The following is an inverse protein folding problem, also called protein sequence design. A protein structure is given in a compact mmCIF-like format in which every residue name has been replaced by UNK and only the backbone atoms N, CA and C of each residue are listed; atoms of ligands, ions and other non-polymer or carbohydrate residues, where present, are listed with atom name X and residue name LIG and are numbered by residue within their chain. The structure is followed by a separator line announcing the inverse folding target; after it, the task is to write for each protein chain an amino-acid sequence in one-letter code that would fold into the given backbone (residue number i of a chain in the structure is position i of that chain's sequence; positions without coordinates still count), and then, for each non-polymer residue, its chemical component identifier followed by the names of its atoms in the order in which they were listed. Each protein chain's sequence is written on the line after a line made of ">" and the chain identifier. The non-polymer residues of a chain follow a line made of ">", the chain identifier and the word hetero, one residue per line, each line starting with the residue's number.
data_IF_617424771053
#
_entry.id   IF_617424771053
#
_cell.length_a   1.000
_cell.length_b   1.000
_cell.length_c   1.000
_cell.angle_alpha   90.00
_cell.angle_beta   90.00
_cell.angle_gamma   90.00
#
_symmetry.space_group_name_H-M   'P 1'
#
loop_
_entity.id
_entity.type
_entity.pdbx_description
1 polymer ?
#
# COMPACT_ATOMS: atom_id res chain seq x y z
N UNK A 1 -55.69 -53.45 67.02
CA UNK A 1 -54.90 -52.48 66.58
C UNK A 1 -54.83 -52.65 65.39
N UNK A 2 -55.30 -51.45 64.75
CA UNK A 2 -55.03 -51.24 63.18
C UNK A 2 -54.01 -49.94 62.48
N UNK A 3 -53.03 -50.92 62.62
CA UNK A 3 -51.57 -49.86 61.95
C UNK A 3 -51.90 -49.34 60.23
N UNK A 4 -52.15 -48.34 60.15
CA UNK A 4 -52.71 -47.62 58.80
C UNK A 4 -51.02 -47.24 58.64
N UNK A 5 -50.53 -47.44 56.88
CA UNK A 5 -49.26 -47.07 56.63
C UNK A 5 -49.41 -45.86 56.22
N UNK A 6 -48.11 -44.94 55.99
CA UNK A 6 -48.62 -43.60 55.09
C UNK A 6 -48.40 -43.85 53.91
N UNK A 7 -48.86 -43.45 53.24
CA UNK A 7 -48.89 -42.81 51.82
C UNK A 7 -48.04 -41.54 51.64
N UNK A 8 -46.82 -41.92 50.49
CA UNK A 8 -46.08 -40.75 50.40
C UNK A 8 -46.97 -40.43 49.19
N UNK A 9 -46.70 -39.10 48.28
CA UNK A 9 -46.91 -38.50 47.32
C UNK A 9 -45.83 -38.93 46.39
N UNK A 10 -46.04 -38.98 45.48
CA UNK A 10 -45.03 -39.42 44.25
C UNK A 10 -44.65 -37.97 43.69
N UNK A 11 -43.69 -37.48 44.10
CA UNK A 11 -42.88 -35.68 43.22
C UNK A 11 -42.83 -36.10 41.32
N UNK A 12 -43.68 -35.37 41.17
CA UNK A 12 -43.21 -35.31 39.27
C UNK A 12 -42.28 -34.76 39.18
N UNK A 13 -41.00 -34.80 38.74
CA UNK A 13 -39.77 -34.42 38.62
C UNK A 13 -40.20 -34.00 36.64
N UNK A 14 -40.51 -32.65 37.12
CA UNK A 14 -40.22 -32.19 35.37
C UNK A 14 -38.98 -32.10 34.84
N UNK A 15 -38.84 -32.73 34.05
CA UNK A 15 -37.42 -32.11 33.39
C UNK A 15 -37.43 -31.34 32.40
N UNK A 16 -36.80 -30.02 32.65
CA UNK A 16 -36.58 -28.96 31.82
C UNK A 16 -35.59 -29.31 30.75
N UNK A 17 -36.01 -29.84 29.61
CA UNK A 17 -35.33 -30.32 28.54
C UNK A 17 -34.95 -28.82 27.26
N UNK A 18 -33.42 -28.56 28.43
CA UNK A 18 -33.34 -27.12 27.53
C UNK A 18 -32.53 -27.48 26.27
N UNK A 19 -32.92 -27.28 25.07
CA UNK A 19 -33.36 -26.78 23.52
C UNK A 19 -32.08 -25.53 23.78
N UNK A 20 -30.62 -26.62 23.54
CA UNK A 20 -29.57 -25.49 23.07
C UNK A 20 -29.82 -25.80 21.60
N UNK A 21 -30.23 -24.21 20.86
CA UNK A 21 -30.13 -23.86 19.90
C UNK A 21 -28.86 -23.45 19.28
N UNK A 22 -28.01 -24.04 18.22
CA UNK A 22 -26.80 -23.70 18.11
C UNK A 22 -27.24 -22.14 17.42
N UNK A 23 -26.53 -21.45 17.98
CA UNK A 23 -26.34 -20.00 17.36
C UNK A 23 -25.10 -20.13 16.42
N UNK A 24 -26.05 -20.76 15.14
CA UNK A 24 -24.96 -20.32 14.05
C UNK A 24 -24.76 -18.90 13.63
N UNK A 25 -23.16 -18.80 13.64
CA UNK A 25 -22.82 -17.50 13.41
C UNK A 25 -22.65 -17.36 12.03
N UNK A 26 -23.93 -17.09 11.68
CA UNK A 26 -23.74 -16.19 10.05
C UNK A 26 -22.78 -15.29 9.66
N UNK A 27 -21.51 -16.31 9.37
CA UNK A 27 -20.37 -15.72 8.44
C UNK A 27 -20.71 -14.76 7.21
N UNK A 28 -20.80 -13.20 8.21
CA UNK A 28 -20.88 -12.41 7.70
C UNK A 28 -20.26 -12.52 6.18
N UNK A 29 -20.60 -13.04 4.68
CA UNK A 29 -20.01 -12.69 3.52
C UNK A 29 -19.84 -11.31 3.28
N UNK A 30 -19.01 -10.60 3.37
CA UNK A 30 -18.79 -9.38 3.05
C UNK A 30 -18.33 -9.84 1.65
N UNK A 31 -19.26 -9.26 0.78
CA UNK A 31 -19.20 -9.23 -0.08
C UNK A 31 -17.82 -7.83 -0.81
N UNK A 32 -16.37 -8.46 -0.89
CA UNK A 32 -15.62 -7.30 -1.30
C UNK A 32 -16.20 -6.49 -2.39
N UNK A 33 -16.70 -5.16 -1.68
CA UNK A 33 -17.39 -3.79 -2.47
C UNK A 33 -16.02 -4.07 -3.16
N UNK A 34 -14.94 -3.58 -3.36
CA UNK A 34 -13.75 -3.51 -4.53
C UNK A 34 -13.51 -5.14 -5.43
N UNK A 35 -13.18 -4.62 -6.62
CA UNK A 35 -13.12 -5.54 -7.66
C UNK A 35 -11.26 -5.20 -8.29
N UNK A 36 -10.75 -6.05 -8.48
CA UNK A 36 -9.51 -5.53 -9.34
C UNK A 36 -9.82 -4.96 -10.62
N UNK A 37 -9.03 -3.65 -10.79
CA UNK A 37 -8.76 -3.22 -12.34
C UNK A 37 -7.74 -3.90 -13.15
N UNK A 38 -7.60 -5.00 -13.56
CA UNK A 38 -6.36 -5.42 -14.50
C UNK A 38 -6.03 -4.71 -15.71
N UNK A 39 -4.58 -4.55 -15.41
CA UNK A 39 -4.71 -3.47 -16.46
C UNK A 39 -4.83 -2.02 -16.70
N UNK A 40 -5.16 -1.19 -15.82
CA UNK A 40 -5.81 -0.10 -15.34
C UNK A 40 -4.49 0.67 -15.57
N UNK A 41 -3.13 0.48 -15.13
CA UNK A 41 -2.44 1.71 -14.93
C UNK A 41 -1.78 1.25 -16.68
N UNK A 42 -1.37 2.24 -17.51
CA UNK A 42 -0.96 2.35 -18.99
C UNK A 42 0.21 2.83 -19.14
N UNK A 43 1.65 2.62 -18.92
CA UNK A 43 2.62 2.88 -19.11
C UNK A 43 3.15 2.79 -20.49
N UNK A 44 3.44 4.18 -20.47
CA UNK A 44 3.80 4.43 -22.18
C UNK A 44 5.75 3.86 -22.80
N UNK A 45 5.44 3.61 -23.87
CA UNK A 45 6.67 2.86 -24.68
C UNK A 45 6.82 1.81 -24.79
N UNK A 46 5.82 0.73 -23.99
CA UNK A 46 6.04 -0.43 -23.56
C UNK A 46 6.22 -0.78 -22.31
N UNK A 47 7.15 0.35 -21.33
CA UNK A 47 7.17 0.00 -20.55
C UNK A 47 6.44 -1.23 -19.25
N UNK A 48 7.57 -2.19 -18.62
CA UNK A 48 6.66 -2.90 -17.37
C UNK A 48 6.52 -2.32 -16.04
N UNK A 49 5.65 -2.32 -15.53
CA UNK A 49 5.42 -1.96 -14.23
C UNK A 49 6.65 -2.74 -13.23
N UNK A 50 7.39 -1.55 -12.47
CA UNK A 50 8.22 -2.04 -11.95
C UNK A 50 7.51 -2.08 -10.15
N UNK A 51 8.30 -2.31 -8.87
CA UNK A 51 6.98 -2.43 -7.63
C UNK A 51 6.84 -1.20 -7.65
N UNK A 52 5.60 -0.66 -7.22
CA UNK A 52 4.86 0.38 -6.73
C UNK A 52 5.94 0.12 -5.25
N UNK A 53 6.62 1.35 -4.94
CA UNK A 53 6.80 1.70 -3.44
C UNK A 53 5.41 2.34 -3.00
N UNK A 54 5.22 3.16 -3.65
CA UNK A 54 3.79 3.81 -2.50
C UNK A 54 2.80 4.39 -4.02
N UNK A 55 1.16 4.75 -3.51
CA UNK A 55 0.56 5.44 -4.09
C UNK A 55 -0.26 6.57 -3.42
N UNK A 56 -0.17 7.98 -3.54
CA UNK A 56 -1.42 8.72 -2.92
C UNK A 56 -2.16 9.58 -4.26
N UNK A 57 -3.58 9.66 -4.04
CA UNK A 57 -4.50 10.24 -4.10
C UNK A 57 -4.18 12.15 -4.28
N UNK A 58 -3.89 12.50 -5.80
CA UNK A 58 -3.72 13.91 -6.31
C UNK A 58 -5.25 15.06 -5.09
N UNK A 59 -4.82 16.18 -4.49
CA UNK A 59 -5.67 16.95 -3.99
C UNK A 59 -6.50 17.10 -4.74
N UNK A 60 -7.06 17.11 -6.03
CA UNK A 60 -8.02 16.97 -7.19
C UNK A 60 -9.01 16.23 -7.18
N UNK A 61 -8.64 15.34 -5.92
CA UNK A 61 -9.23 13.59 -6.01
C UNK A 61 -9.73 12.86 -7.23
N UNK A 62 -9.18 12.92 -8.00
CA UNK A 62 -9.32 12.40 -9.39
C UNK A 62 -7.93 11.55 -9.52
N UNK A 63 -7.08 11.84 -10.09
CA UNK A 63 -5.64 11.86 -10.25
C UNK A 63 -5.04 10.81 -9.20
N UNK A 64 -3.99 9.82 -9.25
CA UNK A 64 -3.51 9.12 -8.57
C UNK A 64 -1.87 9.50 -8.95
N UNK A 65 -0.89 9.66 -8.09
CA UNK A 65 0.34 9.53 -8.14
C UNK A 65 1.02 8.54 -7.51
N UNK A 66 1.81 7.77 -8.49
CA UNK A 66 2.72 6.48 -7.85
C UNK A 66 3.69 7.01 -8.17
N UNK A 67 5.20 6.21 -6.90
CA UNK A 67 6.52 5.90 -6.98
C UNK A 67 7.00 4.78 -7.20
N UNK A 68 7.12 4.21 -8.58
CA UNK A 68 7.58 2.57 -9.42
C UNK A 68 9.33 2.27 -9.17
N UNK A 69 9.41 1.60 -8.94
CA UNK A 69 11.36 1.42 -9.09
C UNK A 69 11.47 0.98 -10.53
N UNK A 70 11.25 1.79 -11.13
CA UNK A 70 12.02 1.96 -13.01
C UNK A 70 11.60 0.55 -13.18
N UNK A 71 11.44 0.11 -14.40
CA UNK A 71 11.00 -0.95 -14.17
C UNK A 71 12.11 -2.44 -14.23
N UNK A 72 12.58 -2.24 -13.52
CA UNK A 72 14.33 -3.20 -12.90
C UNK A 72 13.03 -4.55 -12.52
N UNK A 73 13.92 -5.41 -12.70
CA UNK A 73 13.29 -6.94 -12.41
C UNK A 73 13.99 -7.42 -10.97
N UNK A 74 13.83 -8.67 -10.38
CA UNK A 74 14.36 -9.09 -9.20
C UNK A 74 15.57 -9.37 -8.83
N UNK A 75 16.80 -9.15 -9.75
CA UNK A 75 18.11 -8.58 -9.45
C UNK A 75 18.32 -7.36 -8.48
N UNK A 76 17.87 -6.57 -9.19
CA UNK A 76 18.39 -5.45 -8.82
C UNK A 76 17.46 -4.73 -7.28
N UNK A 77 17.01 -5.60 -6.54
CA UNK A 77 16.28 -5.21 -5.30
C UNK A 77 17.11 -4.10 -4.23
N UNK A 78 16.88 -2.93 -4.25
CA UNK A 78 17.40 -1.74 -3.45
C UNK A 78 18.06 -0.95 -4.31
N UNK A 79 17.90 -0.85 -5.70
CA UNK A 79 18.90 -0.40 -6.10
C UNK A 79 18.37 -0.28 -7.48
N UNK A 80 17.46 -0.66 -8.06
CA UNK A 80 16.51 -0.60 -8.93
C UNK A 80 16.71 0.43 -10.01
N UNK A 81 16.65 1.92 -9.50
CA UNK A 81 17.02 2.87 -10.47
C UNK A 81 18.26 3.10 -10.58
N UNK A 82 19.24 3.06 -9.84
CA UNK A 82 20.41 3.12 -9.67
C UNK A 82 20.74 3.70 -11.25
N UNK A 83 20.56 2.71 -11.93
CA UNK A 83 21.21 2.67 -13.44
C UNK A 83 20.09 3.28 -14.90
N UNK A 84 18.95 3.39 -14.10
CA UNK A 84 17.96 4.15 -15.25
C UNK A 84 17.44 5.49 -15.70
N UNK A 85 17.05 5.37 -16.46
CA UNK A 85 17.31 6.54 -17.21
C UNK A 85 15.27 7.21 -17.32
N UNK A 86 14.59 6.59 -16.71
CA UNK A 86 13.07 6.13 -16.68
C UNK A 86 12.61 6.85 -15.11
N UNK A 87 11.88 7.60 -15.53
CA UNK A 87 11.11 8.35 -14.79
C UNK A 87 10.63 7.61 -13.69
N UNK A 88 10.52 7.70 -12.30
CA UNK A 88 10.30 6.83 -11.02
C UNK A 88 8.76 7.09 -10.57
N UNK A 89 8.43 8.90 -11.05
CA UNK A 89 7.42 9.43 -10.27
C UNK A 89 6.77 9.42 -11.49
N UNK A 90 5.02 9.25 -11.19
CA UNK A 90 4.07 9.22 -12.26
C UNK A 90 2.84 9.50 -11.71
N UNK A 91 2.01 10.43 -12.27
CA UNK A 91 0.74 10.69 -12.54
C UNK A 91 -0.03 9.99 -13.47
N UNK A 92 -0.97 9.66 -12.63
CA UNK A 92 -1.99 8.54 -13.77
C UNK A 92 -3.55 9.72 -13.59
N UNK A 93 -3.84 9.96 -14.65
CA UNK A 93 -5.61 10.37 -14.73
C UNK A 93 -6.39 9.05 -14.62
N UNK A 94 -7.29 9.45 -14.58
CA UNK A 94 -8.84 8.70 -14.07
C UNK A 94 -9.12 6.57 -14.64
N UNK A 95 -8.66 7.10 -16.50
CA UNK A 95 -8.69 5.98 -17.20
C UNK A 95 -7.23 5.30 -17.03
N UNK A 96 -6.16 5.63 -16.33
CA UNK A 96 -5.09 4.88 -15.92
C UNK A 96 -3.78 5.47 -16.87
N UNK A 97 -4.07 6.31 -17.80
CA UNK A 97 -2.49 7.08 -18.24
C UNK A 97 -1.90 7.67 -17.94
N UNK A 98 -0.68 7.55 -18.48
CA UNK A 98 -0.01 8.74 -17.55
C UNK A 98 0.09 9.65 -17.95
N UNK A 99 -0.15 11.01 -17.01
CA UNK A 99 -0.70 12.25 -17.51
C UNK A 99 0.79 13.25 -16.97
N UNK A 100 1.45 12.85 -16.38
CA UNK A 100 2.79 13.62 -16.17
C UNK A 100 3.75 12.47 -15.31
N UNK A 101 4.75 12.50 -15.91
CA UNK A 101 6.09 12.08 -15.01
C UNK A 101 7.29 12.72 -14.81
N UNK A 102 8.47 12.29 -14.07
CA UNK A 102 9.54 12.90 -14.06
C UNK A 102 10.55 11.94 -12.92
N UNK A 103 11.87 12.76 -12.60
CA UNK A 103 12.35 12.32 -11.46
C UNK A 103 14.01 10.98 -12.15
N UNK A 104 13.59 11.08 -13.31
CA UNK A 104 14.36 10.53 -13.73
C UNK A 104 16.36 10.46 -13.43
N UNK A 105 16.82 9.39 -13.19
CA UNK A 105 18.26 9.67 -12.46
C UNK A 105 18.62 10.70 -11.25
N UNK A 106 17.17 10.44 -10.61
CA UNK A 106 17.44 11.49 -9.37
C UNK A 106 17.45 10.10 -8.18
N UNK A 107 16.91 8.92 -8.08
CA UNK A 107 16.73 8.07 -7.13
C UNK A 107 17.46 6.66 -7.57
N UNK A 108 18.31 6.18 -6.24
CA UNK A 108 18.15 4.86 -6.85
C UNK A 108 17.41 3.71 -6.20
N UNK A 109 16.85 4.03 -4.84
CA UNK A 109 15.55 3.49 -4.41
C UNK A 109 14.38 4.04 -3.97
N UNK A 110 13.47 4.55 -5.24
CA UNK A 110 12.44 5.59 -4.95
C UNK A 110 11.63 4.69 -3.78
N UNK A 111 10.86 5.25 -2.61
CA UNK A 111 10.30 4.20 -1.89
C UNK A 111 8.80 5.03 -1.55
N UNK A 112 8.98 5.84 -0.89
CA UNK A 112 7.71 6.32 -0.60
C UNK A 112 7.31 7.63 -1.20
N UNK A 113 5.97 8.12 -1.31
CA UNK A 113 5.32 9.25 -1.80
C UNK A 113 4.37 9.70 -0.99
N UNK A 114 4.09 11.10 -1.10
CA UNK A 114 2.94 12.01 -0.68
C UNK A 114 2.82 13.23 -1.32
N UNK A 115 1.86 13.63 -1.06
CA UNK A 115 1.39 14.97 -2.00
C UNK A 115 0.39 15.84 -1.11
N UNK A 116 1.38 17.03 -0.87
CA UNK A 116 0.58 18.25 0.14
C UNK A 116 -0.58 18.68 -0.33
N UNK A 117 -1.30 19.70 -0.08
CA UNK A 117 -2.28 20.35 -0.40
C UNK A 117 -2.05 21.80 -1.47
N UNK A 118 -1.29 21.70 -1.60
CA UNK A 118 -0.60 22.72 -2.86
C UNK A 118 -0.28 22.05 -4.20
N UNK A 119 -0.64 20.25 -3.97
CA UNK A 119 -0.25 18.98 -5.41
C UNK A 119 1.41 18.79 -5.39
N UNK A 120 2.21 19.65 -4.51
CA UNK A 120 3.50 19.32 -4.58
C UNK A 120 3.84 17.71 -3.92
N UNK A 121 5.08 17.61 -4.69
CA UNK A 121 5.30 15.73 -4.57
C UNK A 121 6.33 15.70 -3.80
N UNK A 122 6.07 14.85 -2.48
CA UNK A 122 7.34 14.40 -1.72
C UNK A 122 7.64 12.73 -1.96
N UNK A 123 9.11 12.82 -1.94
CA UNK A 123 9.32 11.69 -2.47
C UNK A 123 10.83 11.29 -2.10
N UNK A 124 10.64 9.68 -0.80
CA UNK A 124 12.03 9.35 -0.39
C UNK A 124 12.61 8.36 -0.87
N UNK A 125 13.67 8.57 -1.11
CA UNK A 125 14.79 7.76 -1.32
C UNK A 125 15.51 6.92 -0.20
N UNK A 126 15.14 5.24 -0.15
CA UNK A 126 14.87 4.61 1.22
C UNK A 126 16.90 3.95 1.02
N UNK A 127 16.81 4.05 -0.20
CA UNK A 127 18.34 3.30 -0.40
C UNK A 127 19.07 2.61 1.11
N UNK A 128 19.51 1.61 1.26
CA UNK A 128 20.35 1.06 1.98
C UNK A 128 21.89 1.22 1.89
N UNK A 129 22.68 1.25 2.51
CA UNK A 129 23.96 1.65 2.46
C UNK A 129 24.77 0.69 1.38
N UNK A 130 24.64 -0.97 1.50
CA UNK A 130 24.80 -2.03 0.53
C UNK A 130 24.22 -2.14 -0.23
N UNK A 131 23.55 -1.62 -0.70
CA UNK A 131 22.87 -0.88 -2.25
C UNK A 131 23.11 0.23 -2.79
N UNK A 132 24.26 0.73 -2.10
CA UNK A 132 24.30 2.59 -2.95
C UNK A 132 25.62 1.34 -3.80
N UNK A 133 25.48 2.49 -5.54
CA UNK A 133 26.79 1.89 -6.36
C UNK A 133 27.95 2.91 -5.69
N UNK A 134 29.02 1.87 -6.02
CA UNK A 134 30.46 2.51 -5.68
C UNK A 134 30.51 4.13 -6.70
N UNK A 135 30.63 5.33 -5.44
CA UNK A 135 30.83 6.99 -6.17
C UNK A 135 29.52 7.14 -6.21
N UNK A 136 28.45 6.43 -6.26
CA UNK A 136 26.96 7.17 -6.18
C UNK A 136 27.21 7.74 -4.88
N UNK A 137 26.33 8.98 -5.46
CA UNK A 137 25.97 9.84 -3.95
C UNK A 137 24.60 10.42 -3.39
N UNK A 138 23.59 9.06 -4.07
CA UNK A 138 21.98 9.32 -4.32
C UNK A 138 21.97 8.63 -3.10
N UNK A 139 20.31 9.03 -2.52
CA UNK A 139 19.98 8.46 -1.46
C UNK A 139 19.89 8.89 -0.33
N UNK A 140 19.15 8.40 0.51
CA UNK A 140 19.17 8.84 2.15
C UNK A 140 18.23 10.22 2.40
N UNK A 141 17.40 10.67 1.23
CA UNK A 141 17.18 12.08 1.22
C UNK A 141 15.55 12.30 1.02
N UNK A 142 14.77 12.78 1.32
CA UNK A 142 13.28 13.21 0.80
C UNK A 142 13.40 14.76 -0.11
N UNK A 143 12.84 14.34 -1.88
CA UNK A 143 12.85 15.87 -2.57
C UNK A 143 11.79 15.74 -2.33
N UNK A 144 11.07 17.27 -2.34
CA UNK A 144 10.02 17.69 -2.69
C UNK A 144 9.96 18.29 -3.73
N UNK A 145 9.49 18.24 -4.71
CA UNK A 145 8.86 18.39 -6.26
C UNK A 145 7.64 19.28 -6.43
N UNK A 146 7.33 20.67 -7.22
CA UNK A 146 6.38 20.75 -7.95
C UNK A 146 5.38 19.84 -8.33
N UNK A 147 3.54 20.26 -8.73
CA UNK A 147 3.34 19.14 -9.70
C UNK A 147 3.95 19.01 -10.97
N UNK A 148 4.76 19.68 -11.45
CA UNK A 148 5.62 19.40 -12.68
C UNK A 148 6.92 19.20 -13.00
N UNK A 149 7.74 18.66 -11.52
CA UNK A 149 8.08 18.43 -11.59
C UNK A 149 9.87 19.07 -11.16
N UNK A 150 9.30 20.20 -10.86
CA UNK A 150 10.71 21.27 -10.41
C UNK A 150 10.98 20.89 -8.89
N UNK A 151 12.14 20.82 -8.74
CA UNK A 151 12.42 20.65 -7.48
C UNK A 151 12.63 21.45 -6.62
N UNK A 152 12.07 21.39 -5.48
CA UNK A 152 11.09 22.89 -4.83
C UNK A 152 12.57 22.70 -3.19
N UNK A 153 12.75 21.65 -2.90
CA UNK A 153 13.18 21.09 -1.60
C UNK A 153 14.18 20.01 -1.90
N UNK A 154 15.40 19.70 -0.64
CA UNK A 154 15.71 18.38 -0.65
C UNK A 154 16.28 18.31 0.76
N UNK A 155 15.37 17.53 1.48
CA UNK A 155 15.81 17.06 3.07
C UNK A 155 16.98 15.86 2.89
N UNK A 156 17.83 15.82 3.97
CA UNK A 156 18.81 15.69 4.51
C UNK A 156 19.94 15.40 3.30
N UNK A 157 21.06 14.74 3.59
CA UNK A 157 22.40 14.92 2.72
C UNK A 157 21.90 13.75 2.02
N UNK A 158 21.85 14.09 0.71
CA UNK A 158 22.33 13.01 -0.71
C UNK A 158 23.30 12.02 -0.05
N UNK A 159 23.21 10.53 0.03
CA UNK A 159 24.42 9.71 0.14
C UNK A 159 24.73 9.58 1.59
N UNK A 160 24.08 10.41 2.69
CA UNK A 160 24.35 10.27 4.03
C UNK A 160 23.39 9.91 4.68
N UNK A 161 23.58 8.31 5.85
CA UNK A 161 22.80 8.47 6.42
C UNK A 161 22.73 9.65 7.37
N UNK A 162 21.56 9.76 8.25
CA UNK A 162 21.19 10.63 9.18
C UNK A 162 21.27 9.78 10.84
#
# INVERSE_FOLDING_TARGET
>A
MSFRKPILPLAALLAFASLLVPLQSAAQNSTNAYAIAEGWAKLPGGRVMGAVGKAKVDPDGRHIWAVIRCDAGPDRFGSECADSDLDPILKFDPDGNVVESFGSGMFIWPHGIDVDADGNVWVTDAVSDNNIPSGDNRGHHVIKFSPTGEVLMTLGTPGEQG
#
